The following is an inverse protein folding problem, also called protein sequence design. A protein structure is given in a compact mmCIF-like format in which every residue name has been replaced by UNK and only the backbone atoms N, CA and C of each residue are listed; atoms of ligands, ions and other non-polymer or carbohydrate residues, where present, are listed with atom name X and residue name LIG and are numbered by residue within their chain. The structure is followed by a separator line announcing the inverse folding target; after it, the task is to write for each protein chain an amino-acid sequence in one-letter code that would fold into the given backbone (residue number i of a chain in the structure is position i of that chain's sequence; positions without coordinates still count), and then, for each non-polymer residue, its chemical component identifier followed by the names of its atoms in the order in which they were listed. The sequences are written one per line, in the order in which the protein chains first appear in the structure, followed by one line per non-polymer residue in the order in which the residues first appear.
data_IF_628073004641
#
_entry.id   IF_628073004641
#
_cell.length_a   1.000
_cell.length_b   1.000
_cell.length_c   1.000
_cell.angle_alpha   90.00
_cell.angle_beta   90.00
_cell.angle_gamma   90.00
#
_symmetry.space_group_name_H-M   'P 1'
#
loop_
_entity.id
_entity.type
_entity.pdbx_description
1 polymer ?
2 non-polymer ?
3 non-polymer ?
4 water ?
#
# COMPACT_ATOMS: atom_id res chain seq x y z
N UNK A 2 4.33 -4.91 7.86
CA UNK A 2 3.85 -3.52 7.94
C UNK A 2 2.54 -3.35 7.15
N UNK A 3 1.45 -3.86 7.71
CA UNK A 3 0.16 -3.83 7.02
C UNK A 3 -0.42 -2.41 7.00
N UNK A 4 -1.02 -2.04 5.88
CA UNK A 4 -1.60 -0.72 5.71
C UNK A 4 -2.95 -0.63 6.42
N UNK A 5 -3.11 0.41 7.22
CA UNK A 5 -4.36 0.61 7.95
C UNK A 5 -5.23 1.69 7.34
N UNK A 6 -6.54 1.50 7.42
CA UNK A 6 -7.47 2.50 6.92
C UNK A 6 -8.14 3.24 8.07
N UNK A 7 -7.73 4.50 8.23
CA UNK A 7 -8.14 5.31 9.35
C UNK A 7 -9.00 6.44 8.87
N UNK A 8 -9.67 7.10 9.81
CA UNK A 8 -10.75 8.00 9.46
C UNK A 8 -11.15 8.83 10.66
N UNK A 9 -11.34 10.13 10.45
CA UNK A 9 -11.78 11.03 11.50
C UNK A 9 -13.06 11.73 11.03
N UNK A 10 -14.02 11.93 11.93
CA UNK A 10 -15.31 12.49 11.53
C UNK A 10 -15.79 13.68 12.35
N UNK A 11 -16.42 14.63 11.66
CA UNK A 11 -17.21 15.68 12.30
C UNK A 11 -18.67 15.25 12.31
N UNK A 12 -19.09 14.59 13.39
CA UNK A 12 -20.42 14.03 13.51
C UNK A 12 -20.77 13.02 12.43
N UNK A 13 -20.72 13.46 11.18
CA UNK A 13 -21.07 12.62 10.05
C UNK A 13 -20.19 12.94 8.84
N UNK A 14 -19.76 14.19 8.74
CA UNK A 14 -18.91 14.64 7.63
C UNK A 14 -17.47 14.15 7.79
N UNK A 15 -16.86 13.77 6.66
CA UNK A 15 -15.50 13.28 6.68
C UNK A 15 -14.49 14.40 6.95
N UNK A 16 -13.74 14.24 8.04
CA UNK A 16 -12.75 15.23 8.44
C UNK A 16 -11.35 14.83 7.98
N UNK A 17 -11.02 13.56 8.15
CA UNK A 17 -9.70 13.03 7.81
C UNK A 17 -9.84 11.59 7.32
N UNK A 18 -9.24 11.29 6.18
CA UNK A 18 -9.22 9.94 5.66
C UNK A 18 -7.77 9.56 5.42
N UNK A 19 -7.28 8.52 6.09
CA UNK A 19 -5.88 8.17 5.98
C UNK A 19 -5.64 6.68 5.92
N UNK A 20 -5.01 6.26 4.82
CA UNK A 20 -4.56 4.90 4.65
C UNK A 20 -3.05 4.96 4.65
N UNK A 21 -2.41 4.03 5.35
CA UNK A 21 -0.95 3.98 5.44
C UNK A 21 -0.52 2.84 6.34
N UNK A 22 0.74 2.50 6.24
CA UNK A 22 1.39 1.58 7.15
C UNK A 22 2.37 2.42 7.92
N UNK A 23 2.51 2.11 9.21
CA UNK A 23 3.39 2.89 10.07
C UNK A 23 4.27 1.98 10.91
N UNK A 24 5.54 2.37 11.01
CA UNK A 24 6.55 1.62 11.72
C UNK A 24 7.25 2.58 12.67
N UNK A 25 7.60 2.11 13.85
CA UNK A 25 8.38 2.92 14.78
C UNK A 25 9.73 2.26 14.99
N UNK A 26 10.80 3.03 14.83
CA UNK A 26 12.15 2.52 15.01
C UNK A 26 12.79 3.18 16.22
N UNK A 27 13.14 2.38 17.23
CA UNK A 27 13.87 2.92 18.38
C UNK A 27 15.32 2.44 18.43
N UNK A 28 16.22 3.39 18.70
CA UNK A 28 17.65 3.11 18.76
C UNK A 28 18.10 2.79 20.18
N UNK A 29 18.04 1.50 20.53
CA UNK A 29 18.41 1.03 21.86
C UNK A 29 19.83 1.41 22.24
N UNK A 30 20.76 1.16 21.32
CA UNK A 30 22.18 1.30 21.58
C UNK A 30 22.69 2.67 21.15
N UNK A 31 23.69 3.18 21.85
CA UNK A 31 24.25 4.49 21.55
C UNK A 31 25.01 4.44 20.23
N UNK A 32 25.49 3.25 19.88
CA UNK A 32 26.11 3.03 18.59
C UNK A 32 25.07 3.08 17.48
N UNK A 33 25.29 3.97 16.52
CA UNK A 33 24.33 4.20 15.45
C UNK A 33 24.27 3.02 14.45
N UNK A 34 25.30 2.18 14.45
CA UNK A 34 25.35 1.03 13.55
C UNK A 34 24.79 -0.24 14.16
N UNK A 35 24.56 -0.22 15.47
CA UNK A 35 23.99 -1.35 16.18
C UNK A 35 22.51 -1.49 15.83
N UNK A 36 21.98 -2.73 15.95
CA UNK A 36 20.58 -3.02 15.64
C UNK A 36 19.60 -2.12 16.40
N UNK A 37 18.42 -1.99 15.81
CA UNK A 37 17.39 -1.14 16.38
C UNK A 37 16.13 -1.97 16.62
N UNK A 38 15.27 -1.50 17.50
CA UNK A 38 14.01 -2.17 17.76
C UNK A 38 12.95 -1.67 16.78
N UNK A 39 12.31 -2.58 16.09
CA UNK A 39 11.26 -2.23 15.15
C UNK A 39 9.89 -2.52 15.75
N UNK A 40 8.92 -1.65 15.49
CA UNK A 40 7.55 -1.93 15.90
C UNK A 40 6.54 -1.55 14.82
N UNK A 41 5.85 -2.56 14.30
CA UNK A 41 4.83 -2.34 13.28
C UNK A 41 3.49 -1.95 13.89
N UNK A 42 2.96 -0.79 13.52
CA UNK A 42 1.60 -0.47 13.91
C UNK A 42 0.70 -1.48 13.22
N UNK A 43 0.06 -2.34 14.01
CA UNK A 43 -0.89 -3.31 13.51
C UNK A 43 -2.28 -2.66 13.45
N UNK A 44 -2.76 -2.40 12.23
CA UNK A 44 -4.02 -1.69 11.97
C UNK A 44 -5.29 -2.35 12.52
N UNK A 45 -5.27 -3.66 12.76
CA UNK A 45 -6.46 -4.31 13.33
C UNK A 45 -6.47 -4.29 14.86
N UNK A 46 -5.47 -3.63 15.43
CA UNK A 46 -5.29 -3.54 16.86
C UNK A 46 -5.01 -2.09 17.22
N UNK A 47 -5.55 -1.18 16.41
CA UNK A 47 -5.26 0.24 16.58
C UNK A 47 -6.54 1.08 16.44
N UNK A 48 -6.81 1.91 17.44
CA UNK A 48 -7.99 2.74 17.47
C UNK A 48 -7.70 4.11 16.90
N UNK A 49 -8.46 4.51 15.89
CA UNK A 49 -8.32 5.83 15.32
C UNK A 49 -9.35 6.78 15.93
N UNK A 50 -8.88 7.96 16.31
CA UNK A 50 -9.75 9.00 16.83
C UNK A 50 -9.09 10.29 16.44
N UNK A 51 -9.72 11.42 16.74
CA UNK A 51 -9.07 12.66 16.41
C UNK A 51 -10.01 13.81 16.35
N UNK A 52 -9.46 14.98 16.08
CA UNK A 52 -10.24 16.19 16.21
C UNK A 52 -10.20 17.01 14.94
N UNK A 53 -11.38 17.29 14.40
CA UNK A 53 -11.50 18.08 13.19
C UNK A 53 -11.40 19.57 13.51
N UNK A 54 -11.14 20.37 12.49
CA UNK A 54 -11.05 21.82 12.66
C UNK A 54 -10.92 22.53 11.33
N UNK A 55 -11.35 23.79 11.30
CA UNK A 55 -11.38 24.57 10.06
C UNK A 55 -9.99 24.82 9.50
N UNK A 56 -8.98 24.86 10.37
CA UNK A 56 -7.62 25.17 9.95
C UNK A 56 -6.61 24.20 10.56
N UNK A 57 -7.06 23.35 11.47
CA UNK A 57 -6.17 22.42 12.15
C UNK A 57 -6.89 21.16 12.63
N UNK A 58 -6.37 20.01 12.23
CA UNK A 58 -6.97 18.74 12.60
C UNK A 58 -5.92 17.79 13.17
N UNK A 59 -6.36 16.67 13.72
CA UNK A 59 -5.44 15.61 14.10
C UNK A 59 -6.03 14.22 13.98
N UNK A 60 -5.22 13.33 13.41
CA UNK A 60 -5.47 11.89 13.42
C UNK A 60 -4.60 11.27 14.50
N UNK A 61 -5.24 10.69 15.50
CA UNK A 61 -4.52 10.00 16.55
C UNK A 61 -4.82 8.51 16.48
N UNK A 62 -3.75 7.73 16.54
CA UNK A 62 -3.84 6.29 16.44
C UNK A 62 -3.30 5.70 17.73
N UNK A 63 -4.14 4.96 18.44
CA UNK A 63 -3.71 4.38 19.69
C UNK A 63 -3.60 2.88 19.61
N UNK A 64 -2.63 2.33 20.33
CA UNK A 64 -2.42 0.91 20.34
C UNK A 64 -1.85 0.53 21.69
N UNK A 65 -1.80 -0.76 21.95
CA UNK A 65 -1.17 -1.22 23.18
C UNK A 65 0.30 -0.86 23.15
N UNK A 66 0.68 0.06 24.02
CA UNK A 66 2.06 0.47 24.14
C UNK A 66 2.25 1.95 23.91
N UNK A 67 1.30 2.57 23.21
CA UNK A 67 1.39 3.99 22.95
C UNK A 67 0.52 4.47 21.81
N UNK A 68 1.05 5.42 21.05
CA UNK A 68 0.26 6.07 20.03
C UNK A 68 1.12 6.80 19.01
N UNK A 69 0.49 7.13 17.89
CA UNK A 69 1.08 8.01 16.91
C UNK A 69 0.07 9.11 16.61
N UNK A 70 0.53 10.35 16.69
CA UNK A 70 -0.32 11.50 16.50
C UNK A 70 0.14 12.33 15.32
N UNK A 71 -0.72 12.38 14.31
CA UNK A 71 -0.47 13.17 13.11
C UNK A 71 -1.32 14.43 13.14
N UNK A 72 -0.68 15.58 13.26
CA UNK A 72 -1.37 16.86 13.23
C UNK A 72 -1.27 17.55 11.88
N UNK A 73 -2.43 17.94 11.35
CA UNK A 73 -2.55 18.62 10.06
C UNK A 73 -2.91 20.11 10.19
N UNK A 74 -2.30 20.93 9.35
CA UNK A 74 -2.61 22.34 9.24
C UNK A 74 -2.88 22.68 7.77
N UNK A 75 -3.93 23.45 7.50
CA UNK A 75 -4.13 23.98 6.14
C UNK A 75 -3.75 25.46 6.07
N UNK A 76 -2.86 25.79 5.13
CA UNK A 76 -2.41 27.16 4.98
C UNK A 76 -3.36 27.89 4.04
N UNK A 77 -3.96 27.13 3.14
CA UNK A 77 -4.92 27.65 2.16
C UNK A 77 -4.29 28.63 1.16
N UNK A 78 -4.17 28.20 -0.09
CA UNK A 78 -4.50 26.83 -0.48
C UNK A 78 -3.36 25.89 -0.10
N UNK A 79 -3.69 24.59 -0.04
CA UNK A 79 -2.81 23.50 0.44
C UNK A 79 -2.89 23.22 1.95
N UNK A 80 -2.72 21.94 2.28
CA UNK A 80 -2.66 21.47 3.65
C UNK A 80 -1.45 20.54 3.75
N UNK A 81 -1.06 20.21 4.99
CA UNK A 81 0.13 19.39 5.20
C UNK A 81 0.10 18.83 6.62
N UNK A 82 0.93 17.83 6.88
CA UNK A 82 1.13 17.39 8.26
C UNK A 82 2.05 18.40 8.92
N UNK A 83 1.58 19.03 9.98
CA UNK A 83 2.36 20.07 10.65
C UNK A 83 3.02 19.57 11.94
N UNK A 84 2.58 18.43 12.45
CA UNK A 84 3.22 17.90 13.66
C UNK A 84 3.17 16.38 13.75
N UNK A 85 4.23 15.76 14.25
CA UNK A 85 4.17 14.31 14.50
C UNK A 85 4.67 13.93 15.88
N UNK A 86 3.83 13.22 16.62
CA UNK A 86 4.23 12.77 17.93
C UNK A 86 4.08 11.28 18.03
N UNK A 87 4.92 10.65 18.84
CA UNK A 87 4.77 9.23 19.10
C UNK A 87 5.20 8.86 20.51
N UNK A 88 4.64 7.75 20.96
CA UNK A 88 4.86 7.24 22.30
C UNK A 88 4.85 5.74 22.18
N UNK A 89 5.87 5.08 22.72
CA UNK A 89 6.02 3.65 22.57
C UNK A 89 6.62 3.01 23.81
N UNK A 90 5.96 1.98 24.34
CA UNK A 90 6.48 1.24 25.49
C UNK A 90 7.15 -0.05 25.04
N UNK A 91 8.36 -0.30 25.55
CA UNK A 91 8.97 -1.63 25.38
C UNK A 91 9.02 -2.34 26.74
N UNK A 92 8.72 -3.64 26.74
CA UNK A 92 8.60 -4.36 28.01
C UNK A 92 9.94 -4.58 28.70
N UNK A 93 10.95 -4.97 27.91
CA UNK A 93 12.29 -5.28 28.42
C UNK A 93 13.39 -4.56 27.63
N UNK A 94 14.25 -3.78 28.33
CA UNK A 94 14.32 -3.53 29.77
C UNK A 94 13.01 -3.07 30.42
N UNK A 95 12.56 -1.85 30.12
CA UNK A 95 11.25 -1.35 30.55
C UNK A 95 11.16 0.12 30.24
N UNK A 96 11.31 0.48 28.97
CA UNK A 96 11.40 1.89 28.62
C UNK A 96 10.21 2.37 27.78
N UNK A 97 9.73 3.58 28.08
CA UNK A 97 8.92 4.30 27.13
C UNK A 97 9.78 5.29 26.35
N UNK A 98 9.72 5.20 25.03
CA UNK A 98 10.38 6.13 24.14
C UNK A 98 9.33 7.05 23.55
N UNK A 99 9.65 8.32 23.40
CA UNK A 99 8.69 9.22 22.79
C UNK A 99 9.35 10.43 22.16
N UNK A 100 8.58 11.14 21.35
CA UNK A 100 9.14 12.30 20.68
C UNK A 100 8.15 13.02 19.81
N UNK A 101 8.40 14.30 19.60
CA UNK A 101 7.52 15.14 18.80
C UNK A 101 8.34 16.03 17.90
N UNK A 102 7.97 16.06 16.63
CA UNK A 102 8.48 17.04 15.68
C UNK A 102 7.40 18.09 15.51
N UNK A 103 7.75 19.32 15.84
CA UNK A 103 6.78 20.37 16.04
C UNK A 103 6.47 21.23 14.83
N UNK A 104 7.50 21.64 14.10
CA UNK A 104 7.31 22.63 13.05
C UNK A 104 7.76 22.11 11.70
N UNK A 105 7.00 21.17 11.16
CA UNK A 105 7.39 20.52 9.92
C UNK A 105 6.36 20.74 8.82
N UNK A 106 6.83 20.74 7.58
CA UNK A 106 5.93 20.75 6.43
C UNK A 106 6.08 19.42 5.71
N UNK A 107 5.04 18.60 5.82
CA UNK A 107 5.15 17.21 5.41
C UNK A 107 3.93 16.73 4.65
N UNK A 108 4.17 16.08 3.52
CA UNK A 108 3.13 15.60 2.63
C UNK A 108 2.23 16.75 2.20
N UNK A 109 2.82 17.91 1.95
CA UNK A 109 2.04 19.08 1.57
C UNK A 109 1.31 18.86 0.24
N UNK A 110 0.01 19.15 0.24
CA UNK A 110 -0.85 18.83 -0.89
C UNK A 110 -1.87 19.94 -1.11
N UNK A 111 -2.14 20.27 -2.38
CA UNK A 111 -3.15 21.25 -2.73
C UNK A 111 -4.50 20.87 -2.14
N UNK A 112 -5.19 21.83 -1.54
CA UNK A 112 -6.44 21.56 -0.84
C UNK A 112 -7.50 21.00 -1.80
N UNK A 113 -8.23 19.98 -1.34
CA UNK A 113 -9.22 19.31 -2.17
C UNK A 113 -8.64 18.10 -2.89
N UNK A 114 -7.31 18.03 -2.94
CA UNK A 114 -6.64 16.87 -3.51
C UNK A 114 -6.29 15.85 -2.42
N UNK A 115 -5.71 14.73 -2.82
CA UNK A 115 -5.23 13.75 -1.85
C UNK A 115 -3.74 13.55 -2.02
N UNK A 116 -3.07 13.12 -0.95
CA UNK A 116 -1.65 12.84 -1.03
C UNK A 116 -1.41 11.35 -1.13
N UNK A 117 -0.60 10.95 -2.10
CA UNK A 117 -0.21 9.55 -2.24
C UNK A 117 1.30 9.44 -2.16
N UNK A 118 1.77 8.42 -1.45
CA UNK A 118 3.19 8.14 -1.39
C UNK A 118 3.45 6.73 -0.87
N UNK A 119 3.52 5.79 -1.80
CA UNK A 119 3.77 4.38 -1.52
C UNK A 119 5.22 4.19 -1.09
N UNK A 120 6.09 5.10 -1.51
CA UNK A 120 7.50 5.04 -1.15
C UNK A 120 7.69 5.35 0.34
N UNK A 121 8.57 4.59 0.98
CA UNK A 121 8.84 4.74 2.41
C UNK A 121 9.26 6.16 2.79
N UNK A 122 8.49 6.78 3.68
CA UNK A 122 8.84 8.09 4.21
C UNK A 122 9.28 7.98 5.66
N UNK A 123 10.14 8.89 6.09
CA UNK A 123 10.80 8.77 7.37
C UNK A 123 10.93 10.10 8.09
N UNK A 124 10.88 10.05 9.41
CA UNK A 124 11.03 11.25 10.22
C UNK A 124 11.65 10.91 11.58
N UNK A 125 12.74 11.59 11.93
CA UNK A 125 13.29 11.44 13.28
C UNK A 125 12.46 12.29 14.24
N UNK A 126 11.82 11.63 15.21
CA UNK A 126 10.98 12.34 16.18
C UNK A 126 11.78 12.83 17.37
N UNK A 127 12.57 11.93 17.96
CA UNK A 127 13.55 12.28 18.96
C UNK A 127 14.90 11.81 18.44
N UNK A 128 15.88 11.72 19.33
CA UNK A 128 17.20 11.25 18.95
C UNK A 128 17.25 9.73 18.82
N UNK A 129 16.31 9.05 19.47
CA UNK A 129 16.26 7.59 19.47
C UNK A 129 15.01 7.06 18.80
N UNK A 130 14.04 7.94 18.60
CA UNK A 130 12.75 7.50 18.08
C UNK A 130 12.51 8.04 16.68
N UNK A 131 12.13 7.15 15.79
CA UNK A 131 11.92 7.47 14.40
C UNK A 131 10.59 6.86 13.96
N UNK A 132 9.88 7.56 13.08
CA UNK A 132 8.68 6.98 12.49
C UNK A 132 8.85 6.83 10.98
N UNK A 133 8.36 5.73 10.44
CA UNK A 133 8.36 5.49 9.00
C UNK A 133 6.97 5.17 8.48
N UNK A 134 6.58 5.84 7.38
CA UNK A 134 5.29 5.58 6.75
C UNK A 134 5.48 4.89 5.42
N UNK A 135 4.44 4.19 4.98
CA UNK A 135 4.51 3.44 3.74
C UNK A 135 3.10 3.31 3.19
N UNK A 136 2.96 3.11 1.88
CA UNK A 136 1.63 2.89 1.28
C UNK A 136 0.61 3.98 1.63
N UNK A 137 1.12 5.20 1.73
CA UNK A 137 0.31 6.33 2.17
C UNK A 137 -0.63 6.83 1.09
N UNK A 138 -1.91 6.90 1.42
CA UNK A 138 -2.84 7.77 0.73
C UNK A 138 -3.76 8.43 1.73
N UNK A 139 -3.73 9.76 1.80
CA UNK A 139 -4.52 10.46 2.79
C UNK A 139 -5.14 11.73 2.23
N UNK A 140 -6.03 12.33 3.02
CA UNK A 140 -6.69 13.57 2.67
C UNK A 140 -7.30 14.17 3.95
N UNK A 141 -7.25 15.48 4.06
CA UNK A 141 -7.77 16.18 5.23
C UNK A 141 -8.53 17.46 4.86
N UNK A 142 -9.44 17.86 5.74
CA UNK A 142 -10.27 19.05 5.57
C UNK A 142 -11.31 18.93 4.44
N UNK A 143 -10.98 19.45 3.26
CA UNK A 143 -11.92 19.48 2.14
C UNK A 143 -12.18 18.10 1.53
N UNK A 144 -13.46 17.74 1.43
CA UNK A 144 -13.86 16.43 0.89
C UNK A 144 -15.03 16.52 -0.07
N UNK A 145 -15.18 15.49 -0.89
CA UNK A 145 -16.27 15.42 -1.86
C UNK A 145 -16.84 14.01 -1.95
N UNK A 146 -17.96 13.78 -1.28
CA UNK A 146 -18.67 12.50 -1.32
C UNK A 146 -17.82 11.32 -0.82
N UNK A 147 -17.00 11.56 0.19
CA UNK A 147 -16.20 10.52 0.83
C UNK A 147 -15.23 9.82 -0.12
N UNK A 148 -14.72 10.56 -1.10
CA UNK A 148 -13.76 10.00 -2.05
C UNK A 148 -12.44 10.77 -1.99
N UNK A 149 -11.37 10.11 -2.42
CA UNK A 149 -10.07 10.75 -2.53
C UNK A 149 -10.06 11.79 -3.65
N UNK A 150 -9.44 12.93 -3.37
CA UNK A 150 -9.41 14.05 -4.31
C UNK A 150 -8.62 13.80 -5.58
N UNK A 151 -8.24 14.90 -6.23
CA UNK A 151 -7.55 14.86 -7.52
C UNK A 151 -6.15 14.25 -7.49
N UNK A 152 -5.73 13.74 -6.34
CA UNK A 152 -4.46 13.02 -6.16
C UNK A 152 -3.18 13.86 -6.42
N UNK A 153 -2.08 13.41 -5.82
CA UNK A 153 -0.75 14.00 -6.00
C UNK A 153 0.29 12.94 -5.66
N UNK A 154 1.57 13.29 -5.78
CA UNK A 154 2.65 12.36 -5.45
C UNK A 154 3.86 13.03 -4.82
N UNK A 155 4.85 12.22 -4.43
CA UNK A 155 6.01 12.70 -3.70
C UNK A 155 7.32 12.47 -4.48
N UNK A 156 7.58 11.21 -4.78
CA UNK A 156 8.80 10.80 -5.49
C UNK A 156 8.67 9.37 -5.99
N UNK B 1 3.97 -6.91 5.58
CA UNK B 1 5.01 -6.64 4.58
C UNK B 1 5.83 -7.90 4.30
N UNK B 2 5.72 -8.52 3.11
CA UNK B 2 4.88 -8.16 1.95
C UNK B 2 5.00 -6.74 1.35
N UNK B 3 6.11 -6.47 0.68
CA UNK B 3 6.38 -5.12 0.17
C UNK B 3 5.61 -4.79 -1.12
N UNK B 4 5.35 -3.50 -1.33
CA UNK B 4 4.59 -3.04 -2.49
C UNK B 4 5.48 -2.78 -3.70
N UNK B 5 5.25 -3.52 -4.77
CA UNK B 5 6.01 -3.35 -6.01
C UNK B 5 5.46 -2.25 -6.88
N UNK B 6 6.33 -1.61 -7.66
CA UNK B 6 5.89 -0.55 -8.56
C UNK B 6 6.29 -0.89 -9.99
N UNK B 7 5.31 -1.38 -10.74
CA UNK B 7 5.57 -1.93 -12.05
C UNK B 7 4.93 -1.08 -13.13
N UNK B 8 5.36 -1.33 -14.36
CA UNK B 8 4.82 -0.63 -15.50
C UNK B 8 5.18 -1.37 -16.77
N UNK B 9 4.34 -1.21 -17.78
CA UNK B 9 4.58 -1.78 -19.10
C UNK B 9 4.42 -0.64 -20.08
N UNK B 10 5.31 -0.55 -21.05
CA UNK B 10 5.29 0.59 -21.99
C UNK B 10 5.16 0.16 -23.44
N UNK B 11 4.28 0.83 -24.18
CA UNK B 11 4.28 0.76 -25.64
C UNK B 11 5.31 1.75 -26.20
N UNK B 12 6.48 1.24 -26.52
CA UNK B 12 7.58 2.07 -26.96
C UNK B 12 8.00 3.03 -25.86
N UNK B 13 7.39 4.21 -25.84
CA UNK B 13 7.74 5.22 -24.87
C UNK B 13 6.51 5.70 -24.11
N UNK B 14 5.33 5.33 -24.59
CA UNK B 14 4.07 5.70 -23.93
C UNK B 14 3.61 4.63 -22.95
N UNK B 15 2.91 5.03 -21.90
CA UNK B 15 2.49 4.13 -20.83
C UNK B 15 1.30 3.23 -21.20
N UNK B 16 1.48 1.93 -21.02
CA UNK B 16 0.45 0.94 -21.33
C UNK B 16 -0.22 0.36 -20.08
N UNK B 17 0.61 0.02 -19.09
CA UNK B 17 0.13 -0.55 -17.83
C UNK B 17 0.95 0.02 -16.68
N UNK B 18 0.28 0.45 -15.62
CA UNK B 18 0.98 0.93 -14.44
C UNK B 18 0.37 0.22 -13.23
N UNK B 19 1.17 -0.55 -12.51
CA UNK B 19 0.66 -1.30 -11.39
C UNK B 19 1.53 -1.21 -10.16
N UNK B 20 0.92 -0.80 -9.06
CA UNK B 20 1.53 -0.90 -7.76
C UNK B 20 0.76 -1.97 -7.04
N UNK B 21 1.47 -2.85 -6.34
CA UNK B 21 0.85 -3.90 -5.54
C UNK B 21 1.88 -4.75 -4.83
N UNK B 22 1.42 -5.49 -3.82
CA UNK B 22 2.19 -6.50 -3.17
C UNK B 22 1.54 -7.80 -3.52
N UNK B 23 2.34 -8.78 -3.90
CA UNK B 23 1.81 -10.09 -4.27
C UNK B 23 2.45 -11.18 -3.43
N UNK B 24 1.62 -12.16 -3.08
CA UNK B 24 2.02 -13.30 -2.28
C UNK B 24 1.43 -14.56 -2.92
N UNK B 25 2.20 -15.64 -2.92
CA UNK B 25 1.70 -16.92 -3.41
C UNK B 25 1.56 -17.92 -2.24
N UNK B 26 0.43 -18.60 -2.17
CA UNK B 26 0.16 -19.54 -1.10
C UNK B 26 -0.10 -20.92 -1.67
N UNK B 27 0.67 -21.91 -1.23
CA UNK B 27 0.44 -23.27 -1.71
C UNK B 27 0.09 -24.27 -0.59
N UNK B 28 -1.00 -24.99 -0.81
CA UNK B 28 -1.49 -26.00 0.12
C UNK B 28 -1.22 -27.39 -0.42
N UNK B 29 -0.25 -28.07 0.18
CA UNK B 29 0.15 -29.38 -0.29
C UNK B 29 0.47 -30.28 0.90
N UNK B 30 -0.30 -31.36 1.05
CA UNK B 30 -0.06 -32.29 2.14
C UNK B 30 1.29 -32.99 2.01
N UNK B 31 1.76 -33.15 0.78
CA UNK B 31 3.04 -33.82 0.51
C UNK B 31 4.25 -33.03 1.02
N UNK B 32 4.03 -31.78 1.40
CA UNK B 32 5.07 -31.03 2.09
C UNK B 32 5.09 -31.49 3.53
N UNK B 33 6.27 -31.92 3.98
CA UNK B 33 6.41 -32.39 5.34
C UNK B 33 6.43 -31.20 6.31
N UNK B 34 7.32 -30.25 6.04
CA UNK B 34 7.59 -29.16 6.96
C UNK B 34 6.89 -27.85 6.67
N UNK B 35 6.02 -27.84 5.66
CA UNK B 35 5.25 -26.65 5.34
C UNK B 35 4.06 -26.97 4.45
N UNK B 36 3.05 -27.66 5.00
CA UNK B 36 1.83 -28.07 4.28
C UNK B 36 0.99 -26.87 3.89
N UNK B 37 1.39 -25.70 4.35
CA UNK B 37 0.85 -24.44 3.87
C UNK B 37 2.01 -23.47 3.78
N UNK B 38 2.41 -23.14 2.56
CA UNK B 38 3.57 -22.26 2.40
C UNK B 38 3.23 -20.91 1.79
N UNK B 39 4.02 -19.92 2.21
CA UNK B 39 3.90 -18.55 1.76
C UNK B 39 5.16 -18.12 1.02
N UNK B 40 4.97 -17.45 -0.11
CA UNK B 40 6.07 -16.82 -0.81
C UNK B 40 5.71 -15.40 -1.19
N UNK B 41 6.37 -14.42 -0.59
CA UNK B 41 6.15 -13.05 -0.99
C UNK B 41 7.00 -12.70 -2.20
N UNK B 42 6.38 -12.12 -3.21
CA UNK B 42 7.14 -11.55 -4.31
C UNK B 42 7.94 -10.37 -3.77
N UNK B 43 9.26 -10.45 -3.89
CA UNK B 43 10.15 -9.34 -3.53
C UNK B 43 10.28 -8.41 -4.74
N UNK B 44 9.69 -7.21 -4.63
CA UNK B 44 9.68 -6.23 -5.72
C UNK B 44 11.05 -5.75 -6.15
N UNK B 45 12.06 -5.89 -5.29
CA UNK B 45 13.42 -5.50 -5.64
C UNK B 45 14.16 -6.60 -6.40
N UNK B 46 13.69 -7.83 -6.24
CA UNK B 46 14.25 -8.97 -6.96
C UNK B 46 13.25 -9.51 -8.00
N UNK B 47 12.50 -8.58 -8.59
CA UNK B 47 11.45 -8.92 -9.55
C UNK B 47 11.49 -8.00 -10.76
N UNK B 48 11.49 -8.59 -11.96
CA UNK B 48 11.48 -7.82 -13.19
C UNK B 48 10.12 -7.85 -13.89
N UNK B 49 9.62 -6.67 -14.22
CA UNK B 49 8.35 -6.55 -14.91
C UNK B 49 8.56 -6.41 -16.41
N UNK B 50 7.63 -6.96 -17.17
CA UNK B 50 7.68 -6.85 -18.63
C UNK B 50 6.29 -7.18 -19.16
N UNK B 51 6.13 -7.14 -20.46
CA UNK B 51 4.84 -7.41 -21.06
C UNK B 51 4.65 -6.50 -22.25
N UNK B 52 3.62 -6.76 -23.03
CA UNK B 52 3.35 -5.92 -24.18
C UNK B 52 1.91 -5.42 -24.16
N UNK B 53 1.75 -4.17 -24.59
CA UNK B 53 0.46 -3.52 -24.59
C UNK B 53 -0.29 -3.84 -25.87
N UNK B 54 -1.61 -3.72 -25.83
CA UNK B 54 -2.43 -3.92 -27.00
C UNK B 54 -3.62 -2.98 -26.89
N UNK B 55 -4.36 -2.85 -27.98
CA UNK B 55 -5.52 -1.96 -28.00
C UNK B 55 -6.67 -2.50 -27.16
N UNK B 56 -6.73 -3.82 -27.06
CA UNK B 56 -7.86 -4.45 -26.39
C UNK B 56 -7.38 -5.48 -25.37
N UNK B 57 -6.10 -5.84 -25.46
CA UNK B 57 -5.55 -6.86 -24.58
C UNK B 57 -4.11 -6.53 -24.23
N UNK B 58 -3.77 -6.54 -22.95
CA UNK B 58 -2.37 -6.39 -22.55
C UNK B 58 -1.97 -7.30 -21.37
N UNK B 59 -0.69 -7.29 -21.01
CA UNK B 59 -0.23 -8.12 -19.90
C UNK B 59 0.92 -7.52 -19.10
N UNK B 60 0.89 -7.78 -17.81
CA UNK B 60 1.98 -7.46 -16.89
C UNK B 60 2.57 -8.77 -16.35
N UNK B 61 3.78 -9.07 -16.78
CA UNK B 61 4.48 -10.26 -16.36
C UNK B 61 5.56 -9.90 -15.35
N UNK B 62 5.52 -10.58 -14.21
CA UNK B 62 6.47 -10.34 -13.15
C UNK B 62 7.33 -11.60 -12.95
N UNK B 63 8.63 -11.45 -13.16
CA UNK B 63 9.55 -12.57 -13.03
C UNK B 63 10.49 -12.45 -11.84
N UNK B 64 10.72 -13.57 -11.17
CA UNK B 64 11.55 -13.58 -9.98
C UNK B 64 12.25 -14.94 -9.86
N UNK B 65 13.30 -14.97 -9.04
CA UNK B 65 13.97 -16.22 -8.75
C UNK B 65 13.02 -17.25 -8.14
N UNK B 66 12.53 -18.16 -8.97
CA UNK B 66 11.65 -19.20 -8.51
C UNK B 66 10.35 -19.27 -9.30
N UNK B 67 10.13 -18.30 -10.19
CA UNK B 67 8.94 -18.33 -11.01
C UNK B 67 8.40 -17.00 -11.47
N UNK B 68 7.11 -16.99 -11.80
CA UNK B 68 6.50 -15.78 -12.35
C UNK B 68 5.03 -15.63 -11.99
N UNK B 69 4.54 -14.42 -12.23
CA UNK B 69 3.12 -14.12 -12.13
C UNK B 69 2.73 -13.30 -13.36
N UNK B 70 1.70 -13.76 -14.05
CA UNK B 70 1.29 -13.15 -15.30
C UNK B 70 -0.13 -12.63 -15.17
N UNK B 71 -0.28 -11.31 -15.34
CA UNK B 71 -1.57 -10.65 -15.20
C UNK B 71 -2.06 -10.12 -16.55
N UNK B 72 -3.09 -10.75 -17.10
CA UNK B 72 -3.69 -10.32 -18.35
C UNK B 72 -4.93 -9.45 -18.18
N UNK B 73 -4.88 -8.29 -18.84
CA UNK B 73 -5.96 -7.31 -18.88
C UNK B 73 -6.72 -7.32 -20.21
N UNK B 74 -8.05 -7.35 -20.10
CA UNK B 74 -8.94 -7.17 -21.24
C UNK B 74 -9.65 -5.82 -21.12
N UNK B 75 -9.86 -5.14 -22.23
CA UNK B 75 -10.64 -3.90 -22.25
C UNK B 75 -11.83 -4.06 -23.20
N UNK B 76 -13.05 -3.85 -22.69
CA UNK B 76 -14.21 -3.95 -23.58
C UNK B 76 -14.99 -2.65 -23.72
N UNK B 77 -14.58 -1.64 -22.96
CA UNK B 77 -15.22 -0.32 -22.95
C UNK B 77 -16.65 -0.38 -22.39
N UNK B 78 -16.97 0.51 -21.46
CA UNK B 78 -16.02 1.51 -20.97
C UNK B 78 -15.28 0.99 -19.73
N UNK B 79 -14.99 -0.30 -19.73
CA UNK B 79 -14.30 -0.91 -18.61
C UNK B 79 -13.12 -1.75 -19.08
N UNK B 80 -12.12 -1.85 -18.22
CA UNK B 80 -11.06 -2.83 -18.40
C UNK B 80 -11.02 -3.64 -17.13
N UNK B 81 -10.40 -4.81 -17.19
CA UNK B 81 -10.32 -5.67 -16.03
C UNK B 81 -9.19 -6.66 -16.23
N UNK B 82 -8.88 -7.41 -15.18
CA UNK B 82 -7.97 -8.53 -15.32
C UNK B 82 -8.78 -9.71 -15.83
N UNK B 83 -8.37 -10.27 -16.96
CA UNK B 83 -9.11 -11.37 -17.54
C UNK B 83 -8.39 -12.70 -17.36
N UNK B 84 -7.09 -12.63 -17.08
CA UNK B 84 -6.36 -13.88 -16.85
C UNK B 84 -5.29 -13.75 -15.79
N UNK B 85 -5.15 -14.77 -14.93
CA UNK B 85 -4.03 -14.77 -14.00
C UNK B 85 -3.33 -16.11 -14.04
N UNK B 86 -2.02 -16.07 -14.24
CA UNK B 86 -1.22 -17.28 -14.23
C UNK B 86 -0.07 -17.15 -13.25
N UNK B 87 0.35 -18.25 -12.66
CA UNK B 87 1.54 -18.23 -11.82
C UNK B 87 2.32 -19.53 -11.87
N UNK B 88 3.57 -19.43 -11.41
CA UNK B 88 4.54 -20.50 -11.48
C UNK B 88 5.53 -20.29 -10.34
N UNK B 89 5.80 -21.36 -9.59
CA UNK B 89 6.65 -21.29 -8.41
C UNK B 89 7.42 -22.58 -8.18
N UNK B 90 8.75 -22.48 -8.23
CA UNK B 90 9.63 -23.62 -7.93
C UNK B 90 9.89 -23.71 -6.42
N UNK B 91 9.81 -24.92 -5.88
CA UNK B 91 10.06 -25.16 -4.45
C UNK B 91 10.86 -26.44 -4.18
N UNK B 92 11.33 -26.56 -2.95
CA UNK B 92 11.88 -27.80 -2.41
C UNK B 92 10.92 -28.25 -1.31
N UNK B 93 11.00 -29.51 -0.90
CA UNK B 93 10.05 -30.07 0.08
C UNK B 93 8.58 -29.88 -0.35
N UNK B 94 8.09 -30.69 -1.30
CA UNK B 94 8.88 -31.61 -2.14
C UNK B 94 9.46 -30.83 -3.31
N UNK B 95 10.55 -31.31 -3.90
CA UNK B 95 11.12 -30.62 -5.06
C UNK B 95 10.15 -30.70 -6.22
N UNK B 96 9.50 -29.57 -6.51
CA UNK B 96 8.42 -29.54 -7.48
C UNK B 96 8.13 -28.09 -7.88
N UNK B 97 7.44 -27.92 -8.99
CA UNK B 97 6.89 -26.61 -9.36
C UNK B 97 5.38 -26.63 -9.28
N UNK B 98 4.84 -25.62 -8.60
CA UNK B 98 3.40 -25.41 -8.58
C UNK B 98 3.05 -24.34 -9.59
N UNK B 99 1.99 -24.55 -10.35
CA UNK B 99 1.59 -23.58 -11.34
C UNK B 99 0.10 -23.66 -11.63
N UNK B 100 -0.45 -22.58 -12.15
CA UNK B 100 -1.87 -22.58 -12.42
C UNK B 100 -2.32 -21.35 -13.15
N UNK B 101 -3.41 -21.48 -13.91
CA UNK B 101 -3.95 -20.37 -14.65
C UNK B 101 -5.47 -20.35 -14.54
N UNK B 102 -6.02 -19.18 -14.26
CA UNK B 102 -7.44 -18.96 -14.47
C UNK B 102 -7.62 -18.07 -15.68
N UNK B 103 -8.44 -18.54 -16.62
CA UNK B 103 -8.53 -18.00 -17.97
C UNK B 103 -9.69 -17.02 -18.21
N UNK B 104 -10.84 -17.29 -17.61
CA UNK B 104 -12.03 -16.48 -17.87
C UNK B 104 -12.43 -15.74 -16.61
N UNK B 105 -11.79 -14.61 -16.36
CA UNK B 105 -12.02 -13.90 -15.11
C UNK B 105 -12.39 -12.45 -15.38
N UNK B 106 -13.10 -11.84 -14.43
CA UNK B 106 -13.32 -10.41 -14.45
C UNK B 106 -12.89 -9.91 -13.08
N UNK B 107 -11.61 -9.60 -12.98
CA UNK B 107 -11.02 -9.22 -11.70
C UNK B 107 -10.69 -7.76 -11.72
N UNK B 108 -11.08 -7.05 -10.66
CA UNK B 108 -10.78 -5.64 -10.49
C UNK B 108 -11.39 -4.80 -11.61
N UNK B 109 -12.63 -5.07 -11.99
CA UNK B 109 -13.22 -4.36 -13.13
C UNK B 109 -13.33 -2.85 -12.86
N UNK B 110 -12.87 -2.05 -13.83
CA UNK B 110 -12.71 -0.61 -13.63
C UNK B 110 -13.10 0.20 -14.86
N UNK B 111 -13.82 1.30 -14.62
CA UNK B 111 -14.19 2.25 -15.67
C UNK B 111 -12.96 2.69 -16.43
N UNK B 112 -13.04 2.66 -17.76
CA UNK B 112 -11.89 2.95 -18.60
C UNK B 112 -11.38 4.39 -18.40
N UNK B 113 -10.08 4.53 -18.20
CA UNK B 113 -9.49 5.81 -17.91
C UNK B 113 -9.35 6.08 -16.42
N UNK B 114 -10.05 5.28 -15.62
CA UNK B 114 -9.94 5.40 -14.16
C UNK B 114 -8.88 4.44 -13.62
N UNK B 115 -8.34 4.78 -12.45
CA UNK B 115 -7.45 3.85 -11.77
C UNK B 115 -8.21 2.98 -10.77
N UNK B 116 -7.78 1.72 -10.64
CA UNK B 116 -8.33 0.82 -9.63
C UNK B 116 -7.49 0.88 -8.36
N UNK B 117 -8.17 0.94 -7.22
CA UNK B 117 -7.48 0.92 -5.94
C UNK B 117 -8.11 -0.06 -4.95
N UNK B 118 -7.25 -0.81 -4.27
CA UNK B 118 -7.68 -1.76 -3.26
C UNK B 118 -6.55 -2.11 -2.32
N UNK B 119 -6.54 -1.48 -1.17
CA UNK B 119 -5.57 -1.78 -0.13
C UNK B 119 -5.82 -3.18 0.40
N UNK B 120 -7.09 -3.48 0.66
CA UNK B 120 -7.47 -4.72 1.30
C UNK B 120 -7.06 -5.96 0.50
N UNK B 121 -6.64 -6.99 1.24
CA UNK B 121 -6.23 -8.25 0.66
C UNK B 121 -7.26 -8.82 -0.30
N UNK B 122 -6.82 -9.17 -1.50
CA UNK B 122 -7.65 -9.82 -2.50
C UNK B 122 -6.98 -11.12 -2.91
N UNK B 123 -7.77 -12.13 -3.25
CA UNK B 123 -7.20 -13.43 -3.52
C UNK B 123 -7.93 -14.20 -4.61
N UNK B 124 -7.20 -15.13 -5.19
CA UNK B 124 -7.71 -15.96 -6.26
C UNK B 124 -7.06 -17.34 -6.24
N UNK B 125 -7.85 -18.40 -6.19
CA UNK B 125 -7.30 -19.74 -6.38
C UNK B 125 -6.96 -19.96 -7.84
N UNK B 126 -5.70 -20.23 -8.14
CA UNK B 126 -5.27 -20.49 -9.51
C UNK B 126 -5.36 -21.96 -9.87
N UNK B 127 -4.96 -22.82 -8.93
CA UNK B 127 -5.14 -24.26 -9.08
C UNK B 127 -5.70 -24.83 -7.79
N UNK B 128 -5.56 -26.12 -7.59
CA UNK B 128 -6.02 -26.75 -6.36
C UNK B 128 -5.04 -26.47 -5.22
N UNK B 129 -3.76 -26.34 -5.56
CA UNK B 129 -2.72 -26.07 -4.57
C UNK B 129 -2.34 -24.58 -4.54
N UNK B 130 -2.35 -23.94 -5.70
CA UNK B 130 -1.77 -22.61 -5.83
C UNK B 130 -2.79 -21.47 -5.79
N UNK B 131 -2.55 -20.50 -4.91
CA UNK B 131 -3.44 -19.36 -4.74
C UNK B 131 -2.63 -18.07 -4.74
N UNK B 132 -3.17 -17.01 -5.33
CA UNK B 132 -2.48 -15.73 -5.39
C UNK B 132 -3.21 -14.68 -4.56
N UNK B 133 -2.45 -13.81 -3.90
CA UNK B 133 -3.01 -12.83 -3.00
C UNK B 133 -2.39 -11.45 -3.22
N UNK B 134 -3.24 -10.45 -3.45
CA UNK B 134 -2.75 -9.11 -3.70
C UNK B 134 -3.07 -8.19 -2.54
N UNK B 135 -2.37 -7.06 -2.51
CA UNK B 135 -2.53 -6.12 -1.42
C UNK B 135 -1.95 -4.78 -1.85
N UNK B 136 -2.49 -3.68 -1.33
CA UNK B 136 -1.92 -2.36 -1.64
C UNK B 136 -1.94 -2.06 -3.13
N UNK B 137 -2.97 -2.56 -3.80
CA UNK B 137 -3.09 -2.43 -5.23
C UNK B 137 -3.55 -1.05 -5.65
N UNK B 138 -2.76 -0.40 -6.49
CA UNK B 138 -3.29 0.65 -7.34
C UNK B 138 -2.80 0.43 -8.76
N UNK B 139 -3.71 0.10 -9.67
CA UNK B 139 -3.30 -0.12 -11.06
C UNK B 139 -4.14 0.65 -12.07
N UNK B 140 -3.65 0.69 -13.30
CA UNK B 140 -4.39 1.23 -14.43
C UNK B 140 -3.82 0.61 -15.72
N UNK B 141 -4.66 0.50 -16.74
CA UNK B 141 -4.28 -0.12 -18.00
C UNK B 141 -5.01 0.46 -19.22
N UNK B 142 -4.28 0.53 -20.34
CA UNK B 142 -4.76 1.01 -21.64
C UNK B 142 -4.74 2.53 -21.87
N UNK B 143 -5.30 3.30 -20.94
CA UNK B 143 -5.45 4.73 -21.16
C UNK B 143 -4.90 5.55 -20.00
N UNK B 144 -4.20 6.62 -20.33
CA UNK B 144 -3.52 7.46 -19.34
C UNK B 144 -3.48 8.91 -19.80
N UNK B 145 -3.33 9.81 -18.84
CA UNK B 145 -3.11 11.21 -19.16
C UNK B 145 -1.81 11.69 -18.53
N UNK B 146 -0.85 12.08 -19.37
CA UNK B 146 0.45 12.54 -18.91
C UNK B 146 1.12 11.50 -18.04
N UNK B 147 0.98 10.24 -18.42
CA UNK B 147 1.53 9.09 -17.69
C UNK B 147 1.29 9.11 -16.17
N UNK B 148 0.05 9.41 -15.78
CA UNK B 148 -0.36 9.42 -14.38
C UNK B 148 -1.68 8.67 -14.20
N UNK B 149 -1.92 8.19 -12.99
CA UNK B 149 -3.18 7.51 -12.66
C UNK B 149 -4.40 8.38 -12.99
N UNK B 150 -5.57 7.77 -13.03
CA UNK B 150 -6.80 8.49 -13.27
C UNK B 150 -7.62 8.66 -12.01
N UNK B 151 -8.94 8.79 -12.18
CA UNK B 151 -9.87 8.84 -11.05
C UNK B 151 -9.80 7.55 -10.23
N UNK B 152 -9.57 7.68 -8.94
CA UNK B 152 -9.43 6.53 -8.07
C UNK B 152 -10.77 5.87 -7.73
N UNK B 153 -10.96 4.62 -8.19
CA UNK B 153 -12.14 3.84 -7.81
C UNK B 153 -11.76 2.70 -6.86
N UNK B 154 -12.31 2.72 -5.64
CA UNK B 154 -11.97 1.72 -4.63
C UNK B 154 -12.94 0.54 -4.58
N UNK B 155 -12.47 -0.57 -4.00
CA UNK B 155 -13.26 -1.79 -3.85
C UNK B 155 -14.08 -1.76 -2.56
N UNK B 156 -13.61 -2.53 -1.58
CA UNK B 156 -14.20 -2.56 -0.23
C UNK B 156 -13.31 -3.39 0.70
N UNK B 157 -12.48 -2.77 1.55
CA UNK B 157 -12.23 -1.32 1.65
C UNK B 157 -13.45 -0.44 1.98
X LIG C 1 13.97 9.89 23.95
X LIG D 1 -2.47 15.24 19.09
X LIG D 1 -2.12 15.37 20.58
X LIG D 1 -3.05 16.37 21.25
X LIG D 1 -3.06 17.69 20.48
X LIG D 1 -3.23 17.48 18.97
X LIG D 1 -2.97 18.77 18.22
X LIG D 1 -1.17 13.50 21.79
X LIG D 1 -1.47 12.37 22.73
X LIG D 1 -2.22 14.06 21.21
X LIG D 1 -2.61 16.60 22.56
X LIG D 1 -4.12 18.51 20.93
X LIG D 1 -2.35 16.49 18.47
X LIG D 1 -3.13 18.53 16.84
X LIG D 1 -0.01 13.86 21.61
X LIG E 1 7.02 15.97 0.54
X LIG F 1 -6.15 -18.03 3.81
X LIG G 1 1.35 -14.10 -20.18
X LIG G 1 2.08 -15.26 -20.82
X LIG G 1 2.28 -15.08 -22.33
X LIG G 1 1.02 -14.58 -23.00
X LIG G 1 0.46 -13.37 -22.25
X LIG G 1 -0.82 -12.85 -22.88
X LIG G 1 3.58 -16.44 -19.32
X LIG G 1 4.96 -16.58 -18.77
X LIG G 1 3.37 -15.44 -20.18
X LIG G 1 2.64 -16.33 -22.90
X LIG G 1 1.30 -14.22 -24.34
X LIG G 1 0.19 -13.72 -20.90
X LIG G 1 -1.52 -12.12 -21.91
X LIG G 1 2.68 -17.21 -18.97
X LIG H 1 -0.81 -28.17 -9.52
#
# INVERSE_FOLDING_TARGET
SVKTGIYQVLNGSRLCIKAEMGIQLIVQDKESVFSPRRYFNIDPNATQASGNCGTRKSNLLLNFQGGFVNLTFTKDEESYYISEVGAYLTVSDPETVYQGIKHAVVMFQTAVGHSFKCVSEQSLQLSAHLQVKTTDVQLQAFDFEDDHFGNVDECSSDYTHHHHHH
SVKTGIYQVLNGSRLCIKAEMGIQLIVQDKESVFSPRRYFNIDPNATQASGNCGTRKSNLLLNFQGGFVNLTFTKDEESYYISEVGAYLTVSDPETVYQGIKHAVVMFQTAVGHSFKCVSEQSLQLSAHLQVKTTDVQLQAFDFEDDHFGNVDECSSDYTHHHHHH
IR3 IR
NAG C1 C2 C3 C4 C5 C6 C7 C8 N2 O3 O4 O5 O6 O7
IR3 IR
IR3 IR
NAG C1 C2 C3 C4 C5 C6 C7 C8 N2 O3 O4 O5 O6 O7
IR3 IR
#
